data_IF_989015439350
#
_entry.id   IF_989015439350
#
_cell.length_a   1.000
_cell.length_b   1.000
_cell.length_c   1.000
_cell.angle_alpha   90.00
_cell.angle_beta   90.00
_cell.angle_gamma   90.00
#
_symmetry.space_group_name_H-M   'P 1'
#
loop_
_entity.id
_entity.type
_entity.pdbx_description
1 polymer ?
#
# COMPACT_ATOMS: atom_id res chain seq x y z
N UNK A 1 12.45 -10.77 18.27
CA UNK A 1 13.41 -10.29 16.94
C UNK A 1 13.30 -8.51 16.25
N UNK A 2 13.98 -7.68 16.61
CA UNK A 2 14.06 -6.58 15.79
C UNK A 2 13.20 -6.84 14.84
N UNK A 3 11.72 -5.86 14.22
CA UNK A 3 11.30 -6.26 13.36
C UNK A 3 11.15 -5.00 12.45
N UNK A 4 10.83 -4.81 10.92
CA UNK A 4 10.75 -3.82 10.33
C UNK A 4 9.48 -3.15 10.05
N UNK A 5 8.68 -1.91 9.97
CA UNK A 5 7.49 -1.53 10.25
C UNK A 5 7.17 -0.42 9.07
N UNK A 6 6.07 -0.70 8.48
CA UNK A 6 5.33 0.12 7.80
C UNK A 6 4.11 0.14 8.30
N UNK A 7 4.54 2.04 8.43
CA UNK A 7 3.03 2.79 8.94
C UNK A 7 1.94 3.49 7.97
N UNK A 8 1.18 3.19 7.53
CA UNK A 8 0.18 3.33 6.47
C UNK A 8 -1.09 4.65 7.01
N UNK A 9 -1.17 5.42 7.14
CA UNK A 9 -1.64 7.04 7.76
C UNK A 9 -2.61 7.56 6.38
N UNK A 10 -3.81 7.20 6.69
CA UNK A 10 -4.79 7.31 5.62
C UNK A 10 -4.49 9.15 5.35
N UNK A 11 -4.88 9.30 4.12
CA UNK A 11 -4.88 10.95 3.49
C UNK A 11 -6.47 11.38 3.66
N UNK A 12 -6.20 12.80 3.71
CA UNK A 12 -7.74 13.61 3.45
C UNK A 12 -8.27 12.92 2.01
N UNK A 13 -7.58 12.78 0.90
CA UNK A 13 -8.25 12.20 -0.59
C UNK A 13 -8.76 11.29 -0.48
N UNK A 14 -8.36 10.33 0.72
CA UNK A 14 -8.42 8.86 -0.08
C UNK A 14 -10.11 7.97 0.78
N UNK A 15 -10.54 7.12 0.07
CA UNK A 15 -11.08 6.60 1.12
C UNK A 15 -10.62 5.92 2.29
N UNK A 16 -11.68 6.40 3.70
CA UNK A 16 -11.24 6.50 4.86
C UNK A 16 -10.74 4.66 5.35
N UNK A 17 -9.83 4.54 5.97
CA UNK A 17 -9.03 3.36 6.99
C UNK A 17 -8.31 4.21 8.01
N UNK A 18 -8.12 3.27 9.12
CA UNK A 18 -7.61 3.54 10.35
C UNK A 18 -6.37 3.17 10.08
N UNK A 19 -4.75 4.33 10.47
CA UNK A 19 -4.03 3.94 10.75
C UNK A 19 -3.42 2.59 10.75
N UNK A 20 -2.19 1.86 10.26
CA UNK A 20 -2.23 0.54 9.89
C UNK A 20 -0.69 0.43 10.66
N UNK A 21 0.04 -0.50 11.15
CA UNK A 21 1.05 -0.85 11.83
C UNK A 21 1.66 -2.33 11.33
N UNK A 22 2.15 -2.37 9.97
CA UNK A 22 2.55 -3.64 9.09
C UNK A 22 3.95 -3.88 9.67
N UNK A 23 4.01 -4.71 10.36
CA UNK A 23 5.05 -5.51 10.84
C UNK A 23 5.61 -6.20 9.25
N UNK A 24 6.94 -6.07 8.75
CA UNK A 24 7.29 -6.64 7.61
C UNK A 24 8.62 -7.75 7.67
N UNK A 25 8.25 -8.73 8.62
CA UNK A 25 8.99 -10.38 8.92
C UNK A 25 9.16 -10.83 7.60
N UNK A 26 8.10 -10.89 7.08
CA UNK A 26 7.78 -11.76 5.61
C UNK A 26 7.21 -10.27 5.01
N UNK A 27 7.15 -10.72 3.53
CA UNK A 27 6.22 -9.43 2.63
C UNK A 27 5.10 -9.37 2.78
N UNK A 28 4.15 -8.81 3.00
CA UNK A 28 2.88 -8.38 3.53
C UNK A 28 2.28 -8.33 2.25
N UNK A 29 0.98 -8.74 1.75
CA UNK A 29 0.20 -8.37 0.93
C UNK A 29 -0.81 -7.48 1.05
N UNK A 30 -0.98 -6.31 0.23
CA UNK A 30 -2.00 -5.79 -0.20
C UNK A 30 -2.97 -5.74 -0.73
N UNK A 31 -4.26 -5.48 -0.41
CA UNK A 31 -5.46 -5.76 -1.19
C UNK A 31 -6.66 -5.64 -0.38
N UNK A 32 -7.62 -5.87 -1.49
CA UNK A 32 -8.96 -5.68 -0.70
C UNK A 32 -9.14 -6.48 0.10
N UNK A 33 -10.76 -6.41 1.13
CA UNK A 33 -10.64 -7.07 2.33
C UNK A 33 -11.78 -8.56 1.46
N UNK A 34 -11.67 -9.55 1.75
CA UNK A 34 -12.60 -10.59 1.28
C UNK A 34 -13.07 -11.41 2.79
N UNK A 35 -14.06 -12.38 2.62
CA UNK A 35 -14.79 -13.20 4.02
C UNK A 35 -13.55 -13.96 4.40
N UNK A 36 -12.35 -13.94 3.92
CA UNK A 36 -11.04 -14.86 4.68
C UNK A 36 -9.66 -13.84 5.53
N UNK A 37 -9.95 -12.66 5.01
CA UNK A 37 -9.03 -11.85 4.80
C UNK A 37 -9.52 -9.88 5.07
N UNK A 38 -9.65 -10.20 6.67
CA UNK A 38 -10.58 -9.02 7.08
C UNK A 38 -9.29 -7.47 7.12
N UNK A 39 -9.82 -6.42 7.35
CA UNK A 39 -8.98 -5.00 7.85
C UNK A 39 -8.47 -5.43 8.98
N UNK A 40 -7.34 -5.25 9.73
CA UNK A 40 -6.81 -5.24 10.88
C UNK A 40 -5.71 -4.77 11.00
N UNK A 41 -5.53 -3.76 12.13
CA UNK A 41 -4.38 -3.04 12.43
C UNK A 41 -3.30 -3.34 11.85
N UNK A 42 -2.85 -4.84 11.80
CA UNK A 42 -1.27 -5.22 11.40
C UNK A 42 -1.21 -5.60 10.33
N UNK A 43 -2.56 -5.40 9.25
CA UNK A 43 -2.09 -5.67 8.11
C UNK A 43 -2.70 -5.01 6.43
N UNK A 44 -2.68 -4.85 5.78
CA UNK A 44 -2.76 -3.73 4.56
C UNK A 44 -3.86 -4.49 3.82
N UNK A 45 -5.21 -4.85 4.53
CA UNK A 45 -5.71 -5.69 3.79
C UNK A 45 -7.17 -4.05 3.92
N UNK A 46 -7.98 -3.49 2.79
CA UNK A 46 -8.63 -2.06 3.21
C UNK A 46 -10.07 -2.92 2.47
N UNK A 47 -11.09 -2.50 2.98
CA UNK A 47 -12.27 -2.80 2.33
C UNK A 47 -12.64 -1.62 1.53
N UNK A 48 -12.17 -1.81 0.15
CA UNK A 48 -12.26 -0.46 -0.86
C UNK A 48 -12.79 -1.44 -2.11
N UNK A 49 -13.40 -0.82 -2.93
CA UNK A 49 -13.75 -1.59 -3.95
C UNK A 49 -13.39 -1.49 -5.09
N UNK A 50 -12.52 -0.40 -5.36
CA UNK A 50 -11.41 -0.27 -6.64
C UNK A 50 -10.22 -0.83 -6.13
N UNK A 51 -10.03 -1.56 -5.00
CA UNK A 51 -9.10 -2.24 -5.02
C UNK A 51 -9.17 -3.51 -5.01
N UNK A 52 -7.72 -4.72 -6.46
CA UNK A 52 -8.18 -5.93 -5.76
C UNK A 52 -7.32 -6.56 -4.87
N UNK A 53 -8.38 -8.08 -5.30
CA UNK A 53 -7.74 -9.06 -4.10
C UNK A 53 -6.36 -9.44 -3.58
N UNK A 54 -5.47 -9.45 -4.89
CA UNK A 54 -3.82 -9.22 -4.49
C UNK A 54 -3.79 -8.13 -5.69
N UNK A 55 -3.42 -6.79 -4.75
CA UNK A 55 -3.37 -5.56 -5.33
C UNK A 55 -1.55 -5.22 -5.67
N UNK A 56 -1.28 -5.32 -4.52
CA UNK A 56 0.38 -5.29 -4.42
C UNK A 56 1.23 -5.88 -3.48
N UNK A 57 2.42 -5.76 -3.09
CA UNK A 57 2.97 -6.52 -2.11
C UNK A 57 4.36 -5.92 -1.51
N UNK A 58 4.21 -5.49 0.04
CA UNK A 58 5.20 -4.74 0.36
C UNK A 58 6.20 -5.39 1.03
N UNK A 59 7.51 -5.04 1.02
CA UNK A 59 8.22 -6.29 1.88
C UNK A 59 9.81 -5.43 2.34
N UNK A 60 10.29 -5.42 3.33
CA UNK A 60 11.87 -5.19 4.06
C UNK A 60 13.15 -6.35 3.24
N UNK A 61 13.56 -5.70 2.49
CA UNK A 61 15.01 -6.25 2.44
C UNK A 61 16.31 -6.40 3.41
N UNK A 62 16.14 -7.28 4.13
CA UNK A 62 17.48 -6.95 5.17
C UNK A 62 18.80 -7.37 4.15
N UNK A 63 19.20 -7.54 3.08
CA UNK A 63 20.34 -7.91 2.13
C UNK A 63 20.58 -6.18 2.09
N UNK A 64 19.70 -5.42 1.62
CA UNK A 64 19.94 -4.07 1.10
C UNK A 64 19.78 -3.07 2.31
N UNK A 65 18.88 -3.27 3.52
CA UNK A 65 17.94 -2.38 4.65
C UNK A 65 17.22 -1.62 3.52
N UNK A 66 16.30 -1.88 2.45
CA UNK A 66 15.56 -1.11 2.30
C UNK A 66 14.31 -1.81 1.63
N UNK A 67 13.23 -0.72 1.97
CA UNK A 67 12.06 -0.92 1.75
C UNK A 67 11.07 -1.21 0.59
N UNK A 68 10.28 -2.01 -0.32
CA UNK A 68 10.12 -2.51 -1.54
C UNK A 68 8.41 -2.14 -1.23
N UNK A 69 8.16 -1.61 -2.94
CA UNK A 69 6.10 -1.97 -3.11
C UNK A 69 6.18 -2.38 -4.39
N UNK A 70 5.54 -3.42 -4.50
CA UNK A 70 5.57 -3.88 -5.93
C UNK A 70 3.83 -4.37 -6.39
N UNK A 71 3.75 -3.43 -8.01
CA UNK A 71 2.30 -3.66 -8.26
C UNK A 71 2.41 -5.53 -8.80
N UNK A 72 1.10 -6.38 -8.23
CA UNK A 72 0.50 -7.87 -8.84
C UNK A 72 -0.43 -7.92 -9.70
N UNK A 73 -0.24 -7.21 -11.03
CA UNK A 73 -1.27 -6.95 -11.89
C UNK A 73 -2.45 -6.89 -11.12
N UNK A 74 -2.44 -5.13 -10.63
CA UNK A 74 -3.60 -4.83 -10.09
C UNK A 74 -4.67 -4.22 -11.64
N UNK A 75 -6.09 -4.26 -10.93
CA UNK A 75 -6.91 -3.48 -12.42
C UNK A 75 -6.83 -2.12 -12.61
N UNK A 76 -6.67 -1.33 -11.32
CA UNK A 76 -6.58 -0.44 -11.06
C UNK A 76 -5.34 0.92 -11.05
N UNK A 77 -3.96 0.18 -11.04
CA UNK A 77 -2.59 0.65 -10.93
C UNK A 77 -2.55 1.10 -9.01
N UNK A 78 -0.94 0.51 -8.96
CA UNK A 78 -0.67 1.54 -7.39
C UNK A 78 0.68 2.52 -8.16
N UNK A 79 0.26 3.26 -7.35
CA UNK A 79 1.07 4.69 -7.77
C UNK A 79 2.11 4.91 -6.61
N UNK A 80 2.92 5.58 -6.38
CA UNK A 80 3.96 5.96 -5.82
C UNK A 80 4.43 7.29 -5.96
N UNK A 81 4.27 8.62 -5.37
CA UNK A 81 4.20 9.71 -5.84
C UNK A 81 3.38 10.48 -6.99
N UNK A 82 2.36 10.10 -6.86
CA UNK A 82 1.71 10.12 -8.43
C UNK A 82 1.77 9.66 -9.43
N UNK A 83 3.06 8.88 -9.64
CA UNK A 83 3.82 8.12 -10.44
C UNK A 83 3.34 6.57 -10.38
N UNK A 84 3.00 5.99 -11.56
CA UNK A 84 2.18 4.51 -11.71
C UNK A 84 3.34 3.60 -11.98
N UNK A 85 3.02 2.43 -11.02
CA UNK A 85 4.18 2.09 -11.34
C UNK A 85 3.99 0.36 -12.41
N UNK A 86 3.30 0.18 -12.76
CA UNK A 86 2.47 -0.70 -14.17
C UNK A 86 1.39 -0.18 -14.74
N UNK A 87 0.88 -0.85 -15.96
CA UNK A 87 -0.08 -0.60 -16.48
C UNK A 87 -1.14 -1.80 -15.80
N UNK A 88 -2.20 -1.48 -16.27
CA UNK A 88 -3.35 -2.35 -15.70
C UNK A 88 -3.26 -3.60 -15.92
N UNK A 89 -3.51 -4.47 -14.75
CA UNK A 89 -3.26 -6.33 -15.13
C UNK A 89 -1.52 -6.33 -15.57
N UNK A 90 -0.59 -5.67 -15.46
CA UNK A 90 0.87 -6.30 -15.14
C UNK A 90 1.50 -6.06 -13.95
N UNK A 91 2.45 -6.32 -13.99
CA UNK A 91 3.42 -6.77 -12.50
C UNK A 91 4.18 -5.36 -12.93
N UNK A 92 4.56 -5.03 -12.13
CA UNK A 92 5.93 -4.18 -11.37
C UNK A 92 6.92 -4.92 -11.04
N UNK A 93 8.39 -4.07 -11.81
CA UNK A 93 9.68 -4.40 -11.22
C UNK A 93 9.51 -3.85 -9.57
N UNK A 94 9.62 -4.32 -9.02
CA UNK A 94 10.16 -3.66 -7.02
C UNK A 94 10.21 -2.71 -7.39
N UNK A 95 9.65 -1.64 -6.77
CA UNK A 95 10.28 -0.13 -6.64
C UNK A 95 10.47 0.71 -4.95
N UNK A 96 11.42 0.79 -5.06
CA UNK A 96 11.99 1.26 -3.49
C UNK A 96 10.96 2.52 -2.78
N UNK A 97 10.50 1.83 -2.21
CA UNK A 97 9.54 3.05 -1.20
C UNK A 97 10.89 4.17 0.17
N UNK A 98 10.11 5.18 -0.12
CA UNK A 98 11.10 5.57 1.42
C UNK A 98 10.11 6.14 2.46
N UNK A 99 10.84 6.54 3.54
CA UNK A 99 9.45 7.04 4.66
C UNK A 99 9.06 8.56 3.97
N UNK A 100 7.77 8.94 4.43
CA UNK A 100 7.20 9.98 3.80
C UNK A 100 6.25 9.78 2.53
N UNK A 101 6.89 8.72 1.99
CA UNK A 101 6.29 8.87 1.05
C UNK A 101 4.43 8.59 0.63
N UNK A 102 4.05 9.44 -0.48
CA UNK A 102 2.80 8.67 -0.66
C UNK A 102 2.00 7.83 -1.39
N UNK A 103 1.55 6.62 -1.08
CA UNK A 103 1.39 5.40 -1.75
C UNK A 103 -0.19 5.38 -2.14
N UNK A 104 -0.83 5.21 -3.53
CA UNK A 104 -2.18 5.24 -4.11
C UNK A 104 -2.22 3.43 -4.37
N UNK A 105 -3.58 2.96 -4.02
CA UNK A 105 -3.97 1.75 -4.68
C UNK A 105 -4.93 2.19 -5.33
N UNK A 106 -5.67 1.77 -6.35
CA UNK A 106 -6.74 2.40 -7.16
C UNK A 106 -6.46 3.45 -7.84
N UNK A 107 -7.86 4.17 -8.34
CA UNK A 107 -8.13 4.95 -8.68
C UNK A 107 -9.71 5.67 -8.50
N UNK A 108 -9.99 6.46 -8.31
CA UNK A 108 -11.71 6.81 -7.77
C UNK A 108 -12.50 6.86 -9.08
N UNK A 109 -13.25 5.53 -8.52
CA UNK A 109 -13.97 5.52 -10.32
C UNK A 109 -15.54 5.74 -9.88
N UNK A 110 -16.13 6.13 -10.90
CA UNK A 110 -17.40 6.44 -10.74
C UNK A 110 -18.27 6.01 -11.40
N UNK A 111 -19.44 5.12 -10.91
CA UNK A 111 -20.27 3.80 -11.09
C UNK A 111 -21.33 4.87 -12.13
N UNK A 112 -21.86 4.96 -13.30
CA UNK A 112 -22.54 6.22 -14.38
C UNK A 112 -23.75 5.80 -14.08
N UNK A 113 -24.12 4.24 -13.24
CA UNK A 113 -25.50 4.32 -13.58
C UNK A 113 -26.31 4.54 -12.04
N UNK A 114 -25.54 4.66 -11.25
CA UNK A 114 -25.84 4.95 -9.79
C UNK A 114 -25.50 6.49 -9.65
N UNK A 115 -24.17 7.06 -10.35
CA UNK A 115 -23.81 8.48 -10.14
C UNK A 115 -23.21 8.42 -8.60
N UNK A 116 -22.61 7.20 -8.44
CA UNK A 116 -21.66 7.18 -7.32
C UNK A 116 -20.42 7.00 -7.00
N UNK A 117 -19.39 7.85 -6.47
CA UNK A 117 -18.23 7.40 -6.93
C UNK A 117 -17.12 6.75 -6.05
N UNK A 118 -16.45 5.71 -6.37
CA UNK A 118 -16.34 5.24 -5.35
C UNK A 118 -14.64 5.09 -4.98
N UNK A 119 -14.05 5.68 -3.76
CA UNK A 119 -12.87 6.50 -3.41
C UNK A 119 -11.59 5.00 -4.05
N UNK A 120 -10.35 6.08 -4.07
CA UNK A 120 -9.37 4.71 -3.67
C UNK A 120 -8.39 5.04 -2.63
N UNK A 121 -6.86 4.29 -2.26
CA UNK A 121 -6.73 4.32 -1.09
C UNK A 121 -5.43 5.17 -0.91
N UNK A 122 -5.51 6.54 -0.61
CA UNK A 122 -4.22 7.09 -0.48
C UNK A 122 -3.69 7.28 1.09
N UNK A 123 -2.15 6.95 1.15
CA UNK A 123 -1.68 6.41 2.48
C UNK A 123 -0.48 7.40 2.14
N UNK A 124 -0.05 8.16 3.63
CA UNK A 124 1.36 8.69 3.73
C UNK A 124 1.68 7.00 4.34
N UNK A 125 3.32 6.64 3.99
CA UNK A 125 3.86 6.07 4.38
C UNK A 125 5.11 6.01 5.28
N UNK A 126 5.07 5.51 6.46
CA UNK A 126 6.66 6.27 7.33
C UNK A 126 6.89 4.88 7.51
N UNK A 127 8.33 4.61 7.60
CA UNK A 127 9.07 2.96 6.99
C UNK A 127 9.56 3.78 8.51
N UNK A 128 9.52 1.92 8.95
CA UNK A 128 10.97 2.13 10.55
C UNK A 128 11.74 0.86 10.15
N UNK A 129 13.05 0.62 10.15
CA UNK A 129 14.22 -0.42 10.23
C UNK A 129 13.90 -0.69 11.46
N UNK A 130 14.61 -2.16 11.46
CA UNK A 130 14.25 -3.29 12.42
C UNK A 130 14.21 -2.82 13.67
N UNK A 131 15.64 -1.87 14.05
CA UNK A 131 16.44 -1.18 14.78
C UNK A 131 15.52 -0.22 15.60
N UNK A 132 13.90 -0.15 15.19
CA UNK A 132 13.04 1.09 15.56
C UNK A 132 13.35 2.28 14.75
N UNK A 133 14.74 2.65 14.25
CA UNK A 133 15.04 4.04 13.65
C UNK A 133 14.16 4.40 12.41
N UNK A 134 13.69 5.22 12.22
CA UNK A 134 13.17 5.73 10.55
C UNK A 134 14.10 5.64 9.71
N UNK A 135 13.83 5.05 8.75
CA UNK A 135 14.18 4.34 7.32
C UNK A 135 14.63 6.27 6.65
N UNK A 136 15.25 5.77 5.86
CA UNK A 136 15.67 7.60 5.07
C UNK A 136 14.68 8.01 4.34
N UNK A 137 14.42 9.05 4.68
CA UNK A 137 13.37 9.95 4.12
C UNK A 137 13.27 10.30 2.76
N UNK A 138 12.50 10.61 2.52
CA UNK A 138 12.48 11.94 1.20
C UNK A 138 12.08 13.19 1.02
N UNK A 139 13.34 13.50 1.04
CA UNK A 139 14.05 15.12 0.95
C UNK A 139 13.42 16.14 0.08
#
# INVERSE_FOLDING_TARGET
MPSALAVFACRPNSHPFQERHVYLDEPVKIGRSVARCRPAQNNATFDCKVLSRNHALIWFDHKTCKFYLQDTKSSNGTFVNSQRLSRGSEESPPCEVLSGDIIQFGVDVTENTRKVTHGCIVSTIKLFLPDGMEARQRS
#
